data_IF_320762099767
#
_entry.id   IF_320762099767
#
_cell.length_a   1.000
_cell.length_b   1.000
_cell.length_c   1.000
_cell.angle_alpha   90.00
_cell.angle_beta   90.00
_cell.angle_gamma   90.00
#
_symmetry.space_group_name_H-M   'P 1'
#
loop_
_entity.id
_entity.type
_entity.pdbx_description
1 polymer ?
#
# COMPACT_ATOMS: atom_id res chain seq x y z
N UNK A 1 -9.38 10.36 12.78
CA UNK A 1 -9.17 8.38 11.95
C UNK A 1 -7.69 8.33 11.49
N UNK A 2 -7.52 6.84 11.65
CA UNK A 2 -6.73 6.57 11.58
C UNK A 2 -6.43 6.16 9.78
N UNK A 3 -5.63 6.53 8.92
CA UNK A 3 -5.28 5.85 7.38
C UNK A 3 -4.96 4.81 7.47
N UNK A 4 -5.55 3.74 7.33
CA UNK A 4 -4.53 2.68 7.43
C UNK A 4 -4.07 2.23 5.82
N UNK A 5 -2.91 2.17 5.42
CA UNK A 5 -2.01 1.20 4.23
C UNK A 5 -1.85 0.15 3.93
N UNK A 6 -2.02 -1.04 3.37
CA UNK A 6 -1.65 -2.43 3.46
C UNK A 6 -1.21 -2.44 2.19
N UNK A 7 0.09 -2.77 2.14
CA UNK A 7 0.64 -3.67 1.31
C UNK A 7 1.05 -5.36 1.17
N UNK A 8 0.43 -5.78 0.37
CA UNK A 8 0.37 -7.31 -0.10
C UNK A 8 1.70 -6.82 -0.94
N UNK A 9 2.58 -8.31 -0.97
CA UNK A 9 3.85 -8.79 -1.66
C UNK A 9 4.22 -10.07 -1.13
N UNK A 10 5.43 -10.26 -1.43
CA UNK A 10 6.10 -11.26 -1.32
C UNK A 10 7.44 -11.35 -1.20
N UNK A 11 7.98 -12.49 -0.20
CA UNK A 11 9.63 -12.27 -0.51
C UNK A 11 10.43 -12.64 -1.36
N UNK A 12 11.64 -11.90 -2.41
CA UNK A 12 12.05 -12.71 -3.56
C UNK A 12 11.47 -11.96 -4.84
N UNK A 13 10.71 -10.95 -4.93
CA UNK A 13 9.44 -9.82 -5.78
C UNK A 13 10.51 -8.80 -5.78
N UNK A 14 10.90 -8.76 -7.18
CA UNK A 14 11.69 -7.39 -7.13
C UNK A 14 10.79 -6.01 -7.07
N UNK A 15 9.87 -6.41 -7.99
CA UNK A 15 8.53 -5.50 -8.24
C UNK A 15 8.14 -5.25 -6.86
N UNK A 16 7.92 -5.81 -5.59
CA UNK A 16 7.37 -5.84 -4.42
C UNK A 16 8.08 -5.04 -3.36
N UNK A 17 9.50 -5.48 -3.68
CA UNK A 17 11.10 -5.04 -3.37
C UNK A 17 10.94 -3.04 -3.72
N UNK A 18 10.23 -2.62 -4.51
CA UNK A 18 10.67 -1.35 -5.05
C UNK A 18 8.95 -0.33 -4.93
N UNK A 19 7.91 -1.39 -5.09
CA UNK A 19 6.57 -0.75 -4.10
C UNK A 19 6.88 -0.63 -2.68
N UNK A 20 7.30 -1.44 -2.14
CA UNK A 20 7.40 -1.08 -0.14
C UNK A 20 8.57 0.15 -0.19
N UNK A 21 9.25 0.26 -0.95
CA UNK A 21 10.20 1.52 -0.94
C UNK A 21 9.43 3.13 -1.25
N UNK A 22 8.99 2.55 -2.62
CA UNK A 22 7.72 3.90 -2.87
C UNK A 22 6.69 4.52 -1.80
N UNK A 23 6.10 3.21 -1.50
CA UNK A 23 4.81 3.27 -0.69
C UNK A 23 5.78 4.06 0.93
N UNK A 24 6.77 3.35 1.65
CA UNK A 24 7.49 3.88 2.90
C UNK A 24 7.72 5.33 2.27
N UNK A 25 8.31 5.89 1.26
CA UNK A 25 8.34 7.20 0.80
C UNK A 25 7.35 8.03 0.81
N UNK A 26 6.13 7.86 0.59
CA UNK A 26 4.84 8.54 0.65
C UNK A 26 4.56 8.50 1.99
N UNK A 27 4.51 7.39 2.84
CA UNK A 27 3.83 7.64 4.00
C UNK A 27 4.75 8.58 5.21
N UNK A 28 5.48 8.29 4.81
CA UNK A 28 6.79 9.46 5.61
C UNK A 28 6.65 11.01 4.82
N UNK A 29 6.25 11.25 4.06
CA UNK A 29 5.48 11.87 3.23
C UNK A 29 4.92 13.14 4.11
N UNK A 30 3.26 11.73 3.91
CA UNK A 30 2.21 12.22 4.55
C UNK A 30 2.20 12.25 6.40
N UNK A 31 3.03 11.49 6.61
CA UNK A 31 2.89 11.46 8.51
C UNK A 31 4.14 13.09 8.68
N UNK A 32 4.79 13.85 7.71
CA UNK A 32 5.27 14.73 7.73
C UNK A 32 4.35 15.90 7.71
N UNK A 33 3.54 15.70 6.69
CA UNK A 33 2.27 16.90 6.43
C UNK A 33 1.49 16.82 7.61
N UNK A 34 1.57 16.11 8.69
CA UNK A 34 0.57 15.69 9.99
C UNK A 34 -0.49 14.94 10.02
N UNK A 35 -0.81 14.00 8.55
CA UNK A 35 -1.42 12.84 8.44
C UNK A 35 -1.44 11.74 9.24
N UNK A 36 -2.60 11.28 9.70
CA UNK A 36 -2.82 10.04 10.93
C UNK A 36 -2.69 8.78 9.80
N UNK A 37 -1.40 9.08 9.53
CA UNK A 37 -1.16 7.56 8.29
C UNK A 37 -0.34 6.14 8.93
N UNK A 38 -0.58 5.06 8.84
CA UNK A 38 -0.17 3.81 9.48
C UNK A 38 0.05 3.23 7.99
N UNK A 39 1.35 2.35 7.89
CA UNK A 39 1.73 1.05 7.04
C UNK A 39 1.78 -0.40 7.57
N UNK A 40 1.09 -1.17 6.74
CA UNK A 40 1.16 -2.46 7.33
C UNK A 40 1.07 -3.21 6.22
N UNK A 41 2.74 -4.49 6.50
CA UNK A 41 2.91 -5.01 5.19
C UNK A 41 2.76 -6.81 5.69
N UNK A 42 1.95 -7.37 4.62
CA UNK A 42 1.52 -8.42 4.75
C UNK A 42 2.55 -9.93 3.46
N UNK A 43 2.91 -10.88 3.81
CA UNK A 43 3.23 -11.67 2.82
C UNK A 43 1.60 -12.67 2.76
N UNK A 44 1.42 -12.49 1.06
CA UNK A 44 0.17 -13.41 0.42
C UNK A 44 0.65 -14.84 0.75
N UNK A 45 2.26 -15.52 1.33
CA UNK A 45 2.40 -16.87 1.30
C UNK A 45 2.59 -16.94 2.77
N UNK A 46 1.40 -16.09 3.53
CA UNK A 46 1.42 -16.67 4.93
C UNK A 46 -0.44 -16.89 4.62
N UNK A 47 -1.38 -16.98 3.88
CA UNK A 47 -2.52 -16.61 3.72
C UNK A 47 -3.41 -17.34 2.23
N UNK A 48 -3.31 -18.22 2.57
CA UNK A 48 -3.90 -19.14 1.48
C UNK A 48 -5.22 -18.22 0.31
N UNK A 49 -5.67 -17.76 0.92
CA UNK A 49 -6.99 -16.92 0.42
C UNK A 49 -5.92 -15.44 -0.38
N UNK A 50 -5.47 -14.87 0.28
CA UNK A 50 -4.59 -14.13 -0.05
C UNK A 50 -3.71 -14.11 -1.51
N UNK A 51 -2.73 -15.41 -1.46
CA UNK A 51 -2.40 -15.94 -2.66
C UNK A 51 -3.27 -16.32 -3.69
N UNK A 52 -4.35 -16.95 -3.72
CA UNK A 52 -5.24 -17.40 -4.07
C UNK A 52 -5.55 -15.95 -5.17
N UNK A 53 -6.06 -14.85 -3.81
CA UNK A 53 -6.85 -13.61 -5.20
C UNK A 53 -5.42 -12.85 -5.77
N UNK A 54 -4.84 -12.39 -5.07
CA UNK A 54 -3.85 -11.95 -5.54
C UNK A 54 -2.35 -12.34 -5.72
N UNK A 55 -1.71 -13.35 -6.07
CA UNK A 55 -0.73 -14.13 -6.39
C UNK A 55 -0.26 -13.91 -7.71
N UNK A 56 -1.09 -13.30 -8.50
CA UNK A 56 -0.56 -12.47 -9.91
C UNK A 56 -1.14 -10.89 -10.21
N UNK A 57 -0.96 -10.64 -8.82
CA UNK A 57 -1.00 -8.98 -8.87
C UNK A 57 0.03 -8.08 -8.19
N UNK A 58 0.24 -9.14 -7.28
CA UNK A 58 1.40 -8.73 -6.08
C UNK A 58 2.26 -7.81 -7.10
N UNK A 59 2.81 -6.58 -6.29
CA UNK A 59 2.59 -5.68 -5.45
C UNK A 59 0.90 -5.47 -5.46
N UNK A 60 0.57 -5.55 -4.36
CA UNK A 60 -1.29 -4.70 -4.51
C UNK A 60 -0.99 -3.69 -3.18
N UNK A 61 -1.84 -2.31 -3.46
CA UNK A 61 -1.49 -2.09 -1.91
C UNK A 61 -3.39 -1.35 -1.72
N UNK A 62 -3.52 -1.34 -0.77
CA UNK A 62 -4.89 -0.98 -0.27
C UNK A 62 -4.31 -0.14 0.92
N UNK A 63 -5.89 1.23 0.62
CA UNK A 63 -6.40 2.12 1.34
C UNK A 63 -7.83 1.46 2.16
N UNK A 64 -6.85 1.34 3.54
CA UNK A 64 -8.65 0.51 4.37
C UNK A 64 -9.37 -0.76 3.52
N UNK A 65 -10.16 -0.54 2.75
CA UNK A 65 -10.73 -1.77 2.06
C UNK A 65 -10.71 -1.84 0.81
N UNK A 66 -10.17 -0.26 0.30
CA UNK A 66 -10.11 0.04 -1.16
C UNK A 66 -8.56 -0.07 -1.59
N UNK A 67 -8.79 -1.07 -2.82
CA UNK A 67 -7.23 -1.67 -3.32
C UNK A 67 -7.42 -0.46 -4.82
N UNK A 68 -6.03 0.40 -4.03
CA UNK A 68 -5.36 1.67 -4.88
C UNK A 68 -4.65 1.20 -6.24
N UNK A 69 -3.39 0.22 -5.77
CA UNK A 69 -2.62 0.12 -6.59
C UNK A 69 -2.20 -1.68 -7.08
N UNK A 70 -2.00 -2.16 -7.86
CA UNK A 70 -1.65 -3.27 -8.23
C UNK A 70 -0.42 -3.38 -9.08
N UNK A 71 0.51 -4.37 -9.24
CA UNK A 71 1.84 -4.42 -10.09
C UNK A 71 3.00 -3.55 -9.84
N UNK A 72 2.42 -1.67 -10.22
CA UNK A 72 3.24 -1.20 -10.34
C UNK A 72 2.54 0.37 -9.33
N UNK A 73 3.47 0.51 -7.99
CA UNK A 73 2.85 2.12 -7.54
C UNK A 73 3.86 2.96 -7.93
N UNK A 74 2.59 4.08 -8.23
CA UNK A 74 3.01 5.54 -8.73
C UNK A 74 2.91 6.23 -7.37
N UNK A 75 4.00 7.25 -7.15
CA UNK A 75 3.98 8.04 -5.81
C UNK A 75 3.36 8.63 -5.68
N UNK A 76 2.85 9.56 -6.87
CA UNK A 76 2.25 10.57 -6.78
C UNK A 76 0.69 10.19 -6.48
N UNK A 77 0.21 9.42 -7.61
CA UNK A 77 -0.96 8.76 -7.27
C UNK A 77 -1.21 8.14 -5.69
N UNK A 78 -0.49 7.44 -5.27
CA UNK A 78 -0.53 6.76 -3.79
C UNK A 78 -0.93 8.30 -3.17
N UNK A 79 -0.16 9.11 -2.94
CA UNK A 79 -0.11 9.96 -2.41
C UNK A 79 -1.31 10.81 -2.03
N UNK A 80 -2.04 11.32 -3.82
CA UNK A 80 -3.06 12.06 -3.69
C UNK A 80 -4.44 11.21 -3.35
N UNK A 81 -4.50 10.07 -3.21
CA UNK A 81 -5.47 8.71 -2.76
C UNK A 81 -5.30 9.29 -1.19
N UNK A 82 -4.32 9.18 -0.54
CA UNK A 82 -4.00 9.43 0.99
C UNK A 82 -4.91 10.69 0.88
N UNK A 83 -4.25 12.06 0.38
CA UNK A 83 -5.09 13.43 0.66
C UNK A 83 -6.00 13.20 0.43
N UNK A 84 -6.57 13.15 -0.49
CA UNK A 84 -8.48 12.22 -0.84
C UNK A 84 -8.92 11.91 0.46
N UNK A 85 -8.48 10.48 1.28
CA UNK A 85 -9.00 9.85 2.17
C UNK A 85 -9.17 10.88 3.52
N UNK A 86 -8.31 11.72 3.67
CA UNK A 86 -7.97 12.98 4.73
C UNK A 86 -9.15 13.74 4.39
N UNK A 87 -9.73 14.17 3.05
CA UNK A 87 -10.81 14.96 3.00
C UNK A 87 -12.47 14.57 2.80
N UNK A 88 -12.36 13.32 3.27
CA UNK A 88 -13.68 12.81 3.17
C UNK A 88 -14.15 12.60 4.67
N UNK A 89 -13.38 12.97 5.76
CA UNK A 89 -13.30 13.53 7.23
C UNK A 89 -14.17 14.51 7.24
#
# INVERSE_FOLDING_TARGET
MTIDVLLLGKPGCHLCDDARRIVAEVIAQAREAGEPVTLRERSILDDADLQRRFGELIPVVFIGDRQVAQWHVDPARLRSQIDQTVSED
#
